data_IF_526421527794
#
_entry.id   IF_526421527794
#
_cell.length_a   1.000
_cell.length_b   1.000
_cell.length_c   1.000
_cell.angle_alpha   90.00
_cell.angle_beta   90.00
_cell.angle_gamma   90.00
#
_symmetry.space_group_name_H-M   'P 1'
#
loop_
_entity.id
_entity.type
_entity.pdbx_description
1 polymer ?
#
# COMPACT_ATOMS: atom_id res chain seq x y z
N UNK A 1 -19.09 10.49 13.95
CA UNK A 1 -17.55 10.06 14.76
C UNK A 1 -16.97 11.14 14.83
N UNK A 2 -16.46 11.13 15.70
CA UNK A 2 -15.44 12.18 16.16
C UNK A 2 -14.01 11.75 15.73
N UNK A 3 -13.11 13.04 15.55
CA UNK A 3 -11.63 12.76 15.30
C UNK A 3 -11.39 11.60 16.19
N UNK A 4 -11.32 12.05 18.08
CA UNK A 4 -11.21 10.91 19.40
C UNK A 4 -11.77 9.96 18.47
N UNK A 5 -12.62 9.54 18.57
CA UNK A 5 -13.66 8.08 18.27
C UNK A 5 -12.67 7.56 17.28
N UNK A 6 -12.16 8.36 15.88
CA UNK A 6 -11.71 7.36 14.66
C UNK A 6 -10.19 6.96 14.80
N UNK A 7 -9.45 8.09 16.07
CA UNK A 7 -8.45 7.18 16.09
C UNK A 7 -8.02 6.43 17.26
N UNK A 8 -9.07 6.25 18.19
CA UNK A 8 -9.02 4.69 19.03
C UNK A 8 -9.59 3.77 18.20
N UNK A 9 -10.22 3.78 17.52
CA UNK A 9 -10.88 2.54 16.15
C UNK A 9 -9.57 1.97 15.52
N UNK A 10 -8.58 3.19 15.13
CA UNK A 10 -7.39 2.90 14.57
C UNK A 10 -6.08 2.32 15.31
N UNK A 11 -6.46 2.59 16.96
CA UNK A 11 -5.23 2.00 17.93
C UNK A 11 -5.57 0.61 17.72
N UNK A 12 -7.16 0.37 18.02
CA UNK A 12 -7.48 -0.61 18.35
C UNK A 12 -7.54 -1.45 16.90
N UNK A 13 -7.58 -1.22 15.83
CA UNK A 13 -7.21 -2.42 14.93
C UNK A 13 -5.60 -2.60 14.78
N UNK A 14 -5.10 -1.46 15.11
CA UNK A 14 -3.29 -2.24 15.29
C UNK A 14 -3.08 -2.66 15.96
N UNK A 15 -4.09 -2.58 17.68
CA UNK A 15 -3.48 -3.80 18.56
C UNK A 15 -4.43 -5.29 18.52
N UNK A 16 -5.67 -5.20 17.33
CA UNK A 16 -6.66 -6.60 16.80
C UNK A 16 -4.99 -7.12 16.30
N UNK A 17 -4.76 -6.74 15.11
CA UNK A 17 -3.52 -7.11 13.94
C UNK A 17 -2.51 -7.39 14.90
N UNK A 18 -1.87 -6.74 15.56
CA UNK A 18 -0.85 -7.45 16.41
C UNK A 18 -0.75 -8.69 17.27
N UNK A 19 -2.39 -8.61 17.47
CA UNK A 19 -2.72 -9.90 18.83
C UNK A 19 -2.91 -11.10 17.67
N UNK A 20 -3.68 -10.96 16.61
CA UNK A 20 -4.22 -11.57 15.45
C UNK A 20 -2.90 -12.65 15.25
N UNK A 21 -1.51 -12.35 14.47
CA UNK A 21 -0.79 -12.54 14.07
C UNK A 21 0.14 -12.90 14.46
N UNK A 22 0.62 -14.15 14.88
CA UNK A 22 1.96 -14.81 15.26
C UNK A 22 2.98 -14.43 14.06
N UNK A 23 2.75 -14.52 12.82
CA UNK A 23 3.70 -14.43 11.71
C UNK A 23 3.55 -12.80 11.13
N UNK A 24 4.49 -12.25 11.05
CA UNK A 24 4.67 -11.06 10.22
C UNK A 24 4.83 -11.57 9.05
N UNK A 25 3.81 -11.84 7.91
CA UNK A 25 3.24 -11.97 6.82
C UNK A 25 2.85 -10.60 5.77
N UNK A 26 3.52 -10.52 4.50
CA UNK A 26 3.06 -9.44 3.40
C UNK A 26 1.53 -8.77 4.12
N UNK A 27 0.79 -9.59 4.00
CA UNK A 27 -0.70 -9.05 4.41
C UNK A 27 -0.34 -8.51 6.00
N UNK A 28 -0.08 -8.84 6.70
CA UNK A 28 0.25 -8.33 8.53
C UNK A 28 0.53 -7.01 8.01
N UNK A 29 1.97 -6.98 7.10
CA UNK A 29 2.37 -5.72 6.80
C UNK A 29 2.00 -4.36 6.08
N UNK A 30 0.73 -4.94 5.59
CA UNK A 30 0.32 -3.96 4.39
C UNK A 30 -1.11 -3.64 5.16
N UNK A 31 -1.83 -4.49 5.96
CA UNK A 31 -2.56 -4.08 6.93
C UNK A 31 -2.11 -2.80 7.86
N UNK A 32 -0.91 -3.11 8.27
CA UNK A 32 -0.52 -1.71 9.15
C UNK A 32 -0.56 -0.62 8.45
N UNK A 33 0.37 -0.49 6.92
CA UNK A 33 0.49 0.31 6.43
C UNK A 33 -0.66 1.11 5.89
N UNK A 34 -2.04 0.48 5.50
CA UNK A 34 -3.26 1.02 5.46
C UNK A 34 -3.64 2.03 6.55
N UNK A 35 -3.41 1.40 8.04
CA UNK A 35 -4.47 2.05 9.32
C UNK A 35 -3.52 3.38 9.16
N UNK A 36 -1.86 3.06 9.16
CA UNK A 36 -1.10 4.20 9.46
C UNK A 36 -1.76 5.41 8.22
N UNK A 37 -1.59 5.19 7.31
CA UNK A 37 -2.20 5.90 6.26
C UNK A 37 -3.73 6.55 6.22
N UNK A 38 -4.70 5.75 6.82
CA UNK A 38 -5.77 6.41 7.36
C UNK A 38 -6.06 7.71 8.81
N UNK A 39 -4.59 7.50 9.65
CA UNK A 39 -4.22 7.88 11.01
C UNK A 39 -3.60 9.23 9.62
N UNK A 40 -3.33 9.49 8.60
CA UNK A 40 -2.37 10.51 8.12
C UNK A 40 -0.38 10.33 8.36
N UNK A 41 -0.66 9.06 8.99
CA UNK A 41 0.99 9.18 9.66
C UNK A 41 1.28 7.95 8.26
N UNK A 42 1.59 8.85 7.23
CA UNK A 42 2.38 8.61 5.98
C UNK A 42 3.48 7.80 5.54
N UNK A 43 4.44 8.54 6.68
CA UNK A 43 5.80 8.03 7.00
C UNK A 43 5.95 6.13 7.31
N UNK A 44 4.91 6.10 7.94
CA UNK A 44 4.94 4.92 8.99
C UNK A 44 4.25 4.42 7.73
N UNK A 45 2.78 4.65 7.26
CA UNK A 45 2.73 4.11 6.46
C UNK A 45 3.62 3.42 5.79
N UNK A 46 3.95 4.02 4.47
CA UNK A 46 5.03 3.97 3.50
C UNK A 46 6.25 2.67 4.15
N UNK A 47 7.17 3.07 5.51
CA UNK A 47 8.01 1.55 5.87
C UNK A 47 7.22 0.73 6.24
N UNK A 48 5.58 0.23 6.64
CA UNK A 48 5.09 -0.73 7.00
C UNK A 48 4.75 -1.13 5.46
N UNK A 49 4.39 -0.59 4.40
CA UNK A 49 4.43 -1.37 2.55
C UNK A 49 5.35 -1.64 2.44
N UNK A 50 7.13 -0.92 2.66
CA UNK A 50 8.05 -1.44 2.38
C UNK A 50 8.24 -2.82 2.99
N UNK A 51 8.06 -3.02 4.15
CA UNK A 51 8.51 -4.42 4.76
C UNK A 51 7.24 -5.25 4.42
N UNK A 52 6.36 -5.07 3.66
CA UNK A 52 5.77 -5.90 2.79
C UNK A 52 6.29 -6.56 1.56
N UNK A 53 6.48 -5.17 1.03
CA UNK A 53 7.49 -5.87 -0.28
C UNK A 53 8.90 -6.39 -0.22
N UNK A 54 9.43 -6.02 1.21
CA UNK A 54 10.58 -6.77 1.84
C UNK A 54 10.63 -8.29 1.57
N UNK A 55 9.42 -8.78 1.78
CA UNK A 55 8.85 -9.75 2.29
C UNK A 55 8.99 -11.15 1.18
N UNK A 56 7.50 -10.47 -0.42
CA UNK A 56 7.26 -10.60 -0.94
C UNK A 56 8.51 -11.17 -2.08
N UNK A 57 9.79 -10.09 -1.89
CA UNK A 57 11.16 -10.40 -2.78
C UNK A 57 11.71 -11.62 -2.36
N UNK A 58 11.82 -12.25 -0.87
CA UNK A 58 12.00 -13.42 -0.47
C UNK A 58 11.51 -14.26 -0.51
N UNK A 59 10.10 -14.72 -0.81
CA UNK A 59 9.29 -15.91 -2.05
C UNK A 59 9.83 -16.21 -3.20
N UNK A 60 10.51 -17.41 -3.29
CA UNK A 60 11.12 -18.17 -4.15
C UNK A 60 9.95 -18.17 -5.48
N UNK A 61 10.57 -17.74 -6.70
CA UNK A 61 9.83 -17.50 -8.15
C UNK A 61 9.12 -18.93 -8.35
N UNK A 62 9.97 -19.76 -7.88
CA UNK A 62 9.62 -21.55 -8.26
C UNK A 62 8.56 -22.02 -7.91
N UNK A 63 7.64 -21.14 -6.93
CA UNK A 63 6.49 -21.95 -6.47
C UNK A 63 5.24 -21.78 -7.53
N UNK A 64 5.01 -22.16 -8.49
CA UNK A 64 4.00 -21.84 -9.47
C UNK A 64 2.56 -21.68 -8.81
N UNK A 65 1.75 -21.91 -7.60
CA UNK A 65 0.93 -21.12 -7.18
C UNK A 65 0.69 -20.07 -6.16
N UNK A 66 2.43 -19.41 -6.00
CA UNK A 66 2.45 -18.13 -4.99
C UNK A 66 2.50 -16.57 -6.11
N UNK A 67 3.07 -17.37 -7.66
CA UNK A 67 3.45 -16.17 -8.62
C UNK A 67 2.29 -15.42 -8.85
N UNK A 68 1.07 -15.85 -8.91
CA UNK A 68 -0.38 -15.41 -9.30
C UNK A 68 -0.63 -14.45 -7.87
N UNK A 69 -0.57 -14.97 -6.60
CA UNK A 69 -0.83 -14.38 -5.54
C UNK A 69 0.65 -13.33 -5.16
N UNK A 70 1.41 -13.80 -5.11
CA UNK A 70 2.56 -12.62 -4.85
C UNK A 70 2.62 -11.35 -5.99
N UNK A 71 2.61 -12.15 -7.11
CA UNK A 71 2.18 -10.75 -8.41
C UNK A 71 0.92 -9.71 -8.23
N UNK A 72 -0.27 -10.36 -7.48
CA UNK A 72 -1.24 -9.28 -7.17
C UNK A 72 -1.33 -8.43 -5.82
N UNK A 73 -0.25 -9.12 -5.09
CA UNK A 73 0.41 -8.51 -3.58
C UNK A 73 1.19 -7.28 -3.69
N UNK A 74 2.02 -7.77 -4.83
CA UNK A 74 2.74 -6.79 -5.35
C UNK A 74 2.42 -5.33 -6.16
N UNK A 75 1.41 -5.82 -6.67
CA UNK A 75 0.49 -4.80 -7.77
C UNK A 75 0.00 -4.02 -6.37
N UNK A 76 -0.73 -4.40 -5.40
CA UNK A 76 -1.58 -3.91 -4.61
C UNK A 76 -1.17 -3.50 -3.66
N UNK A 77 0.36 -3.49 -3.14
CA UNK A 77 1.51 -2.98 -2.24
C UNK A 77 2.02 -1.42 -2.92
N UNK A 78 2.26 -1.73 -4.08
CA UNK A 78 2.56 -0.88 -4.83
C UNK A 78 1.78 0.39 -5.65
N UNK A 79 0.26 0.22 -5.58
CA UNK A 79 -0.54 0.60 -5.86
C UNK A 79 -0.96 1.86 -4.94
N UNK A 80 -0.94 0.84 -3.37
CA UNK A 80 -0.85 1.15 -1.99
C UNK A 80 -0.09 2.98 -1.93
N UNK A 81 1.13 2.39 -2.11
CA UNK A 81 2.38 3.18 -2.14
C UNK A 81 1.56 4.78 -2.82
N UNK A 82 2.06 4.45 -4.08
CA UNK A 82 1.66 5.82 -5.11
C UNK A 82 0.69 6.82 -4.35
N UNK A 83 -0.60 5.99 -3.68
CA UNK A 83 -1.72 6.95 -3.28
C UNK A 83 -1.31 7.50 -1.93
N UNK A 84 -0.69 6.91 -1.51
CA UNK A 84 0.03 7.46 -0.30
C UNK A 84 1.43 8.39 -0.48
N UNK A 85 1.97 8.11 -1.30
CA UNK A 85 2.86 9.71 -1.76
C UNK A 85 1.98 10.72 -2.47
N UNK A 86 0.79 10.52 -3.23
CA UNK A 86 -0.25 11.40 -3.00
C UNK A 86 -0.70 12.14 -2.57
N UNK A 87 -0.99 11.45 -1.67
CA UNK A 87 -1.74 11.76 -0.25
C UNK A 87 -0.74 12.53 0.90
N UNK A 88 0.35 12.63 0.66
CA UNK A 88 1.63 12.84 1.50
C UNK A 88 1.97 14.11 0.76
N UNK A 89 1.65 14.56 -0.26
CA UNK A 89 1.82 16.10 -1.10
C UNK A 89 3.64 15.12 -2.30
N UNK A 90 3.93 13.81 -2.18
CA UNK A 90 5.09 13.34 -2.96
C UNK A 90 4.55 13.12 -4.41
N UNK A 91 3.56 14.18 -4.82
CA UNK A 91 3.06 14.02 -6.69
C UNK A 91 4.29 13.15 -7.31
N UNK A 92 5.36 13.95 -7.49
CA UNK A 92 6.73 13.34 -8.59
C UNK A 92 6.64 11.76 -8.25
N UNK A 93 7.11 11.40 -6.94
CA UNK A 93 7.26 10.28 -6.85
C UNK A 93 5.88 9.36 -7.21
N UNK A 94 4.90 9.77 -6.31
CA UNK A 94 3.63 8.72 -7.11
C UNK A 94 3.47 8.62 -8.27
N UNK A 95 3.66 9.93 -9.29
CA UNK A 95 3.45 9.69 -10.75
C UNK A 95 4.23 8.79 -11.42
N UNK A 96 5.94 8.61 -10.47
CA UNK A 96 7.21 7.66 -11.39
C UNK A 96 6.39 5.98 -11.25
N UNK A 97 5.42 5.83 -9.50
CA UNK A 97 5.05 4.36 -9.46
C UNK A 97 4.00 4.31 -10.48
N UNK A 98 2.88 5.04 -10.51
CA UNK A 98 1.50 5.13 -11.39
C UNK A 98 2.17 4.76 -12.85
N UNK A 99 3.29 5.08 -13.35
CA UNK A 99 3.57 5.29 -14.46
C UNK A 99 4.32 3.70 -14.71
N UNK A 100 5.37 2.94 -13.88
CA UNK A 100 5.34 1.68 -14.04
C UNK A 100 4.84 1.13 -13.80
N UNK A 101 3.15 0.69 -13.15
CA UNK A 101 2.14 -0.04 -13.53
C UNK A 101 1.45 0.10 -14.31
N UNK A 102 1.26 1.32 -15.27
CA UNK A 102 0.86 1.20 -16.34
C UNK A 102 1.37 0.57 -17.37
N UNK A 103 3.13 0.97 -16.91
CA UNK A 103 3.69 0.43 -18.36
C UNK A 103 3.78 -0.98 -18.33
N UNK A 104 3.71 -1.90 -17.00
CA UNK A 104 3.08 -3.20 -16.70
C UNK A 104 1.66 -3.47 -16.81
N UNK A 105 1.12 -3.30 -17.48
CA UNK A 105 -0.13 -3.99 -18.22
C UNK A 105 -0.80 -4.76 -16.61
N UNK A 106 -0.83 -3.55 -16.03
CA UNK A 106 -1.82 -4.18 -14.58
C UNK A 106 -3.62 -3.56 -14.45
N UNK A 107 -4.61 -3.85 -15.14
CA UNK A 107 -5.70 -3.34 -15.09
C UNK A 107 -5.72 -1.71 -15.29
N UNK A 108 -5.66 -1.46 -16.85
CA UNK A 108 -5.58 -0.35 -17.20
C UNK A 108 -6.74 1.17 -16.58
N UNK A 109 -7.69 0.36 -16.41
CA UNK A 109 -9.05 1.38 -15.95
C UNK A 109 -9.04 1.86 -14.82
N UNK A 110 -8.23 1.28 -13.55
CA UNK A 110 -8.27 1.55 -12.72
C UNK A 110 -7.27 2.50 -12.00
N UNK A 111 -5.94 2.04 -12.64
CA UNK A 111 -5.01 3.16 -12.72
C UNK A 111 -4.88 4.19 -13.67
N UNK A 112 -5.76 4.51 -14.90
CA UNK A 112 -6.46 6.04 -15.24
C UNK A 112 -7.17 7.00 -14.61
N UNK A 113 -7.66 6.24 -14.07
CA UNK A 113 -8.59 7.17 -12.63
C UNK A 113 -7.15 7.91 -11.55
N UNK A 114 -6.64 6.76 -11.02
CA UNK A 114 -5.78 7.58 -9.94
C UNK A 114 -4.45 8.43 -10.94
N UNK A 115 -3.91 7.67 -11.71
CA UNK A 115 -2.78 8.77 -12.63
C UNK A 115 -3.74 10.08 -12.94
N UNK A 116 -4.72 10.15 -13.78
CA UNK A 116 -5.55 11.70 -13.96
C UNK A 116 -5.94 12.47 -12.51
N UNK A 117 -6.20 11.89 -11.29
CA UNK A 117 -6.23 12.71 -10.23
C UNK A 117 -4.55 13.23 -9.71
N UNK A 118 -3.93 12.61 -9.86
CA UNK A 118 -2.62 12.65 -9.39
C UNK A 118 -2.14 13.82 -10.64
N UNK A 119 -2.16 13.82 -11.61
CA UNK A 119 -1.87 14.89 -12.56
C UNK A 119 -2.52 16.31 -12.70
N UNK A 120 -3.72 16.09 -12.36
CA UNK A 120 -4.57 17.49 -11.76
C UNK A 120 -3.87 18.40 -10.72
N UNK A 121 -3.81 17.00 -9.84
CA UNK A 121 -3.17 17.87 -8.41
C UNK A 121 -1.47 18.52 -8.37
N UNK A 122 -0.95 18.30 -9.41
CA UNK A 122 0.55 18.62 -9.79
C UNK A 122 0.57 19.70 -10.89
N UNK A 123 -0.58 20.41 -11.57
CA UNK A 123 -0.47 21.59 -12.67
C UNK A 123 -0.99 22.83 -11.83
#
# INVERSE_FOLDING_TARGET
MSLDEALRYEQEAIKALRDRTNTRTPDYYYGLGMIHAQMGDYDQALYELGSADSLLKHIPDDSYHYIDTKRNQETRGRLSTATILALAGDLNEALVVYRDLYVRNLDADSLKTSYRHALLASG
#
